data_IF_897276561196
#
_entry.id   IF_897276561196
#
_cell.length_a   1.000
_cell.length_b   1.000
_cell.length_c   1.000
_cell.angle_alpha   90.00
_cell.angle_beta   90.00
_cell.angle_gamma   90.00
#
_symmetry.space_group_name_H-M   'P 1'
#
loop_
_entity.id
_entity.type
_entity.pdbx_description
1 polymer ?
#
# COMPACT_ATOMS: atom_id res chain seq x y z
N UNK A 1 17.44 23.04 16.05
CA UNK A 1 17.59 21.60 16.80
C UNK A 1 17.68 20.75 15.75
N UNK A 2 16.60 20.60 15.22
CA UNK A 2 15.95 19.49 14.20
C UNK A 2 17.31 19.40 13.22
N UNK A 3 17.65 20.34 12.29
CA UNK A 3 18.77 20.34 11.21
C UNK A 3 19.96 19.29 11.32
N UNK A 4 20.74 19.43 12.94
CA UNK A 4 21.83 18.64 13.25
C UNK A 4 21.73 17.05 13.61
N UNK A 5 20.61 16.64 13.85
CA UNK A 5 19.73 15.45 14.16
C UNK A 5 19.27 14.76 12.87
N UNK A 6 19.33 15.34 12.08
CA UNK A 6 18.25 14.95 10.88
C UNK A 6 20.03 14.43 10.03
N UNK A 7 21.08 15.67 9.91
CA UNK A 7 22.61 15.89 9.04
C UNK A 7 23.05 14.40 9.48
N UNK A 8 23.00 13.96 11.07
CA UNK A 8 23.99 12.91 11.55
C UNK A 8 23.46 11.50 11.14
N UNK A 9 21.67 11.58 10.96
CA UNK A 9 20.96 10.33 10.93
C UNK A 9 21.14 10.32 8.95
N UNK A 10 21.49 11.10 8.39
CA UNK A 10 21.46 10.74 6.65
C UNK A 10 22.80 10.69 6.63
N UNK A 11 23.85 11.11 7.11
CA UNK A 11 25.14 10.40 7.21
C UNK A 11 25.07 9.30 8.18
N UNK A 12 25.30 8.80 8.74
CA UNK A 12 24.73 7.24 9.43
C UNK A 12 24.21 6.67 8.06
N UNK A 13 23.33 6.50 7.92
CA UNK A 13 22.65 5.94 6.64
C UNK A 13 23.84 6.09 5.46
N UNK A 14 24.30 6.75 4.60
CA UNK A 14 25.31 6.72 4.08
C UNK A 14 26.70 5.89 4.34
N UNK A 15 27.11 6.14 5.59
CA UNK A 15 28.44 5.07 6.43
C UNK A 15 27.68 3.78 5.94
N UNK A 16 26.65 3.49 6.99
CA UNK A 16 25.93 1.87 6.98
C UNK A 16 25.61 1.55 5.54
N UNK A 17 25.02 2.03 4.14
CA UNK A 17 25.09 1.96 2.73
C UNK A 17 26.35 1.27 2.46
N UNK A 18 27.18 2.09 2.78
CA UNK A 18 28.92 1.95 2.00
C UNK A 18 29.30 1.07 2.47
N UNK A 19 29.35 0.52 3.96
CA UNK A 19 29.77 -0.29 4.65
C UNK A 19 29.16 -1.81 4.19
N UNK A 20 27.95 -1.98 4.01
CA UNK A 20 27.15 -2.84 3.20
C UNK A 20 26.98 -3.39 1.91
N UNK A 21 27.65 -2.25 1.38
CA UNK A 21 27.97 -2.30 -0.14
C UNK A 21 29.18 -3.15 -0.30
N UNK A 22 30.19 -2.82 0.31
CA UNK A 22 31.46 -3.22 0.41
C UNK A 22 31.40 -4.98 0.74
N UNK A 23 30.64 -4.82 2.01
CA UNK A 23 30.80 -6.66 2.73
C UNK A 23 30.13 -7.36 1.78
N UNK A 24 29.06 -6.99 0.41
CA UNK A 24 28.42 -7.65 -0.02
C UNK A 24 29.09 -7.29 -1.75
N UNK A 25 30.89 -6.79 -1.68
CA UNK A 25 30.98 -6.69 -3.15
C UNK A 25 31.18 -7.74 -3.47
N UNK A 26 31.86 -9.50 -2.95
CA UNK A 26 31.80 -10.68 -3.80
C UNK A 26 30.27 -10.97 -4.50
N UNK A 27 29.52 -10.90 -3.92
CA UNK A 27 27.96 -11.01 -4.74
C UNK A 27 27.45 -10.19 -5.53
N UNK A 28 28.11 -8.67 -5.36
CA UNK A 28 27.59 -7.80 -6.88
C UNK A 28 28.52 -7.77 -7.71
N UNK A 29 29.56 -8.67 -7.57
CA UNK A 29 30.54 -7.96 -9.13
C UNK A 29 30.13 -9.99 -9.58
N UNK A 30 29.76 -10.45 -8.97
CA UNK A 30 29.28 -12.43 -9.49
C UNK A 30 27.91 -11.76 -10.44
N UNK A 31 27.18 -10.88 -9.69
CA UNK A 31 25.44 -10.84 -10.56
C UNK A 31 25.93 -9.64 -11.32
N UNK A 32 27.21 -8.99 -11.02
CA UNK A 32 27.56 -8.62 -12.85
C UNK A 32 27.75 -9.95 -13.97
N UNK A 33 28.23 -10.55 -13.14
CA UNK A 33 28.78 -11.37 -14.10
C UNK A 33 27.90 -11.97 -15.05
N UNK A 34 26.70 -12.48 -14.27
CA UNK A 34 25.60 -13.05 -14.45
C UNK A 34 24.75 -11.97 -15.43
N UNK A 35 24.42 -10.81 -14.94
CA UNK A 35 23.89 -9.84 -16.03
C UNK A 35 24.68 -9.92 -17.32
N UNK A 36 26.17 -9.83 -17.59
CA UNK A 36 26.47 -9.45 -18.63
C UNK A 36 26.25 -10.96 -19.39
N UNK A 37 26.17 -11.66 -19.06
CA UNK A 37 25.65 -13.57 -19.89
C UNK A 37 24.73 -13.13 -20.12
N UNK A 38 23.86 -12.29 -20.23
CA UNK A 38 22.31 -12.01 -20.41
C UNK A 38 22.31 -10.83 -21.23
N UNK A 39 23.67 -10.16 -21.52
CA UNK A 39 23.96 -8.81 -22.36
C UNK A 39 23.47 -7.56 -21.35
N UNK A 40 22.85 -7.69 -20.20
CA UNK A 40 22.20 -6.74 -19.47
C UNK A 40 23.59 -6.21 -18.58
N UNK A 41 24.15 -4.05 -19.42
CA UNK A 41 25.54 -4.46 -18.74
C UNK A 41 25.15 -3.29 -17.03
N UNK A 42 25.26 -3.84 -16.23
CA UNK A 42 25.55 -3.25 -15.11
C UNK A 42 26.93 -2.98 -14.86
N UNK A 43 26.85 -2.01 -13.66
CA UNK A 43 28.24 -1.14 -12.87
C UNK A 43 27.99 -1.20 -11.56
N UNK A 44 28.72 -1.05 -10.58
CA UNK A 44 29.22 -0.79 -9.08
C UNK A 44 27.48 0.33 -9.06
N UNK A 45 27.94 1.92 -9.98
CA UNK A 45 26.77 2.22 -9.90
C UNK A 45 25.40 2.06 -9.46
N UNK A 46 24.97 0.71 -10.18
CA UNK A 46 23.19 0.44 -10.34
C UNK A 46 23.30 -0.43 -8.89
N UNK A 47 23.83 -0.48 -7.68
CA UNK A 47 23.98 -1.42 -6.97
C UNK A 47 23.43 0.20 -5.66
N UNK A 48 22.64 -0.81 -4.73
CA UNK A 48 22.17 0.57 -3.75
C UNK A 48 22.02 -0.53 -2.62
N UNK A 49 22.03 -0.33 -1.11
CA UNK A 49 21.76 -1.00 0.34
C UNK A 49 20.31 -0.02 0.96
N UNK A 50 19.41 -0.62 0.51
CA UNK A 50 18.14 -0.27 1.67
C UNK A 50 17.61 -1.06 2.71
N UNK A 51 17.78 -0.40 3.70
CA UNK A 51 17.77 -1.05 5.18
C UNK A 51 16.53 -2.27 5.24
N UNK A 52 15.55 -1.58 4.28
CA UNK A 52 14.35 -2.53 4.43
C UNK A 52 14.30 -3.53 3.66
N UNK A 53 15.14 -3.66 2.73
CA UNK A 53 15.48 -4.34 1.65
C UNK A 53 16.43 -5.54 1.45
N UNK A 54 17.35 -4.72 1.56
CA UNK A 54 18.86 -5.54 1.19
C UNK A 54 19.57 -5.08 0.38
N UNK A 55 20.51 -5.32 -0.44
CA UNK A 55 21.31 -5.49 -1.61
C UNK A 55 20.09 -5.32 -2.77
N UNK A 56 19.99 -4.28 -3.59
CA UNK A 56 19.29 -4.34 -4.96
C UNK A 56 20.32 -3.69 -6.29
N UNK A 57 19.80 -4.02 -7.14
CA UNK A 57 20.48 -3.76 -8.31
C UNK A 57 19.39 -3.11 -9.24
N UNK A 58 19.95 -2.08 -9.90
CA UNK A 58 18.30 -1.11 -10.41
C UNK A 58 18.90 -0.92 -12.11
N UNK A 59 18.15 -1.30 -12.65
CA UNK A 59 18.10 -1.82 -14.47
C UNK A 59 17.26 -1.47 -14.41
N UNK A 60 16.74 -0.58 -16.02
CA UNK A 60 15.24 -0.51 -16.71
C UNK A 60 14.74 -2.02 -17.34
N UNK A 61 13.58 -2.62 -16.31
CA UNK A 61 12.74 -3.46 -16.92
C UNK A 61 13.54 -4.86 -16.51
N UNK A 62 15.08 -4.98 -15.42
CA UNK A 62 16.02 -5.81 -15.47
C UNK A 62 15.14 -7.21 -14.51
N UNK A 63 13.84 -7.80 -14.29
CA UNK A 63 13.18 -8.76 -14.03
C UNK A 63 13.04 -9.27 -15.25
N UNK A 64 12.29 -8.79 -16.31
CA UNK A 64 12.18 -9.42 -17.55
C UNK A 64 13.59 -9.89 -18.40
N UNK A 65 13.98 -9.03 -18.69
CA UNK A 65 15.45 -9.23 -19.17
C UNK A 65 16.40 -10.34 -18.76
N UNK A 66 15.73 -10.42 -17.04
CA UNK A 66 16.59 -11.44 -16.02
C UNK A 66 15.88 -13.18 -16.56
N UNK A 67 14.42 -12.70 -16.62
CA UNK A 67 13.34 -14.02 -16.80
C UNK A 67 12.60 -13.85 -18.31
N UNK A 68 12.80 -13.88 -19.16
CA UNK A 68 12.18 -13.47 -20.51
C UNK A 68 10.37 -14.19 -20.48
N UNK A 69 10.54 -15.62 -19.66
CA UNK A 69 9.22 -15.77 -19.33
C UNK A 69 8.06 -15.13 -18.65
N UNK A 70 8.59 -14.20 -17.80
CA UNK A 70 8.04 -13.56 -16.89
C UNK A 70 6.77 -12.61 -18.22
N UNK A 71 5.70 -12.57 -18.23
CA UNK A 71 5.09 -11.90 -19.47
C UNK A 71 4.27 -11.34 -18.58
N UNK A 72 4.31 -9.68 -18.13
CA UNK A 72 2.91 -9.04 -17.98
C UNK A 72 2.05 -9.16 -19.14
N UNK A 73 0.39 -8.70 -18.90
CA UNK A 73 -0.25 -8.42 -19.85
C UNK A 73 -0.48 -7.22 -19.83
N UNK A 74 -1.78 -6.55 -20.64
CA UNK A 74 -1.96 -5.28 -21.76
C UNK A 74 -1.80 -4.50 -19.91
N UNK A 75 -2.12 -4.32 -18.89
CA UNK A 75 -2.34 -3.91 -17.61
C UNK A 75 -0.39 -3.49 -16.96
N UNK A 76 0.22 -4.37 -17.13
CA UNK A 76 1.76 -4.66 -17.07
C UNK A 76 1.45 -5.59 -15.53
N UNK A 77 0.31 -6.22 -15.37
CA UNK A 77 0.62 -7.09 -14.19
C UNK A 77 0.99 -8.12 -14.63
N UNK A 78 1.39 -9.29 -13.84
CA UNK A 78 1.73 -10.99 -13.97
C UNK A 78 1.06 -11.59 -13.13
N UNK A 79 0.45 -12.96 -13.73
CA UNK A 79 0.02 -13.62 -13.15
C UNK A 79 0.53 -14.63 -12.18
N UNK A 80 -0.30 -14.74 -11.23
CA UNK A 80 0.54 -15.55 -9.73
C UNK A 80 0.88 -16.87 -10.33
N UNK A 81 0.22 -17.49 -10.83
CA UNK A 81 0.73 -18.88 -11.22
C UNK A 81 2.02 -19.02 -11.99
N UNK A 82 2.07 -18.08 -12.54
CA UNK A 82 3.73 -17.77 -13.59
C UNK A 82 4.82 -17.61 -12.45
N UNK A 83 3.99 -16.77 -11.67
CA UNK A 83 5.28 -16.28 -10.73
C UNK A 83 5.82 -17.41 -9.88
N UNK A 84 4.13 -17.97 -8.94
CA UNK A 84 4.66 -18.90 -8.55
C UNK A 84 5.68 -20.66 -9.11
N UNK A 85 5.32 -20.48 -10.55
CA UNK A 85 5.90 -21.80 -11.12
C UNK A 85 7.76 -21.07 -11.67
N UNK A 86 7.79 -19.98 -11.88
CA UNK A 86 8.98 -19.63 -11.82
C UNK A 86 9.79 -19.01 -10.86
N UNK A 87 9.58 -19.21 -9.59
CA UNK A 87 10.00 -18.65 -8.64
C UNK A 87 9.32 -19.47 -7.16
N UNK A 88 10.24 -19.44 -6.22
CA UNK A 88 10.49 -19.86 -5.00
C UNK A 88 9.16 -18.84 -3.71
N UNK A 89 8.15 -19.16 -3.43
CA UNK A 89 7.89 -18.53 -2.72
C UNK A 89 7.32 -18.78 -1.47
N UNK A 90 8.24 -17.96 -0.27
CA UNK A 90 8.18 -18.07 1.36
C UNK A 90 7.00 -17.88 2.23
N UNK A 91 6.93 -18.29 2.92
CA UNK A 91 5.46 -17.96 3.70
C UNK A 91 6.06 -16.62 4.78
N UNK A 92 6.87 -16.53 4.92
CA UNK A 92 7.39 -15.31 5.77
C UNK A 92 8.05 -13.95 5.43
N UNK A 93 8.18 -14.12 3.64
CA UNK A 93 8.64 -13.19 3.11
C UNK A 93 7.37 -12.91 1.74
N UNK A 94 6.57 -12.10 2.09
CA UNK A 94 5.34 -11.93 1.52
C UNK A 94 5.64 -10.72 0.42
N UNK A 95 5.31 -10.99 -1.32
CA UNK A 95 6.11 -9.74 -1.65
C UNK A 95 7.35 -9.91 -2.77
N UNK A 96 7.82 -11.40 -2.16
CA UNK A 96 9.58 -11.66 -2.25
C UNK A 96 9.41 -12.73 -2.97
N UNK A 97 9.70 -13.19 -4.45
CA UNK A 97 9.81 -14.32 -5.09
C UNK A 97 11.25 -14.55 -5.68
N UNK A 98 11.91 -15.64 -4.79
CA UNK A 98 12.90 -16.01 -4.70
C UNK A 98 13.16 -16.91 -6.45
N UNK A 99 14.86 -16.29 -6.47
CA UNK A 99 15.25 -17.10 -7.47
C UNK A 99 17.07 -17.69 -6.90
N UNK A 100 17.54 -18.21 -7.50
CA UNK A 100 18.73 -18.65 -6.96
C UNK A 100 19.92 -16.92 -6.86
N UNK A 101 19.70 -16.74 -7.59
CA UNK A 101 21.12 -15.20 -7.94
C UNK A 101 20.16 -13.70 -7.17
N UNK A 102 18.61 -13.72 -7.31
CA UNK A 102 17.93 -12.55 -7.02
C UNK A 102 16.95 -12.89 -6.52
N UNK A 103 16.21 -11.93 -5.90
CA UNK A 103 14.67 -11.53 -5.52
C UNK A 103 13.88 -10.87 -6.20
N UNK A 104 12.70 -11.13 -6.87
CA UNK A 104 11.72 -10.40 -7.51
C UNK A 104 10.63 -9.21 -6.15
N UNK A 105 10.73 -8.17 -6.48
CA UNK A 105 9.68 -8.24 -5.34
C UNK A 105 8.38 -7.24 -5.62
N UNK A 106 7.27 -7.41 -5.59
CA UNK A 106 5.90 -6.68 -5.87
C UNK A 106 6.24 -5.61 -5.82
N UNK A 107 5.06 -4.39 -6.63
CA UNK A 107 5.46 -3.38 -7.08
C UNK A 107 5.89 -1.94 -5.79
N UNK A 108 6.79 -1.13 -5.76
CA UNK A 108 6.57 -0.44 -4.42
C UNK A 108 5.66 0.55 -4.20
N UNK A 109 4.72 0.49 -5.25
CA UNK A 109 3.09 1.17 -4.75
C UNK A 109 2.23 0.16 -3.73
N UNK A 110 2.62 -0.79 -3.43
CA UNK A 110 2.31 -1.68 -2.27
C UNK A 110 3.16 -0.99 -1.08
N UNK A 111 4.06 -0.61 -0.84
CA UNK A 111 4.78 0.24 0.27
C UNK A 111 4.00 1.18 1.09
N UNK A 112 4.85 1.44 3.01
CA UNK A 112 3.71 2.86 2.87
C UNK A 112 4.32 3.60 2.38
N UNK A 113 3.50 5.14 2.33
CA UNK A 113 3.53 6.18 1.73
C UNK A 113 4.00 6.09 -0.02
N UNK A 114 3.96 4.63 -0.16
CA UNK A 114 4.55 4.51 -1.35
C UNK A 114 6.06 4.97 -2.19
N UNK A 115 6.68 4.41 -0.98
CA UNK A 115 8.28 5.00 -1.24
C UNK A 115 8.70 3.91 -1.30
N UNK A 116 9.51 3.96 -2.41
CA UNK A 116 10.23 2.64 -3.05
C UNK A 116 11.57 2.20 -1.98
N UNK A 117 11.66 2.61 -0.85
CA UNK A 117 12.60 2.72 0.45
C UNK A 117 11.82 2.16 1.53
N UNK A 118 10.42 1.71 1.44
CA UNK A 118 9.86 1.39 2.88
C UNK A 118 9.74 0.02 2.89
N UNK A 119 9.10 -0.18 4.00
CA UNK A 119 8.61 -1.87 3.75
C UNK A 119 6.87 -2.02 3.04
N UNK A 120 6.39 -3.25 2.65
CA UNK A 120 5.48 -3.39 2.07
C UNK A 120 4.08 -2.86 3.49
N UNK A 121 3.34 -1.57 2.82
CA UNK A 121 2.09 -1.40 3.92
C UNK A 121 1.13 -3.17 4.24
N UNK A 122 0.94 -2.97 5.97
CA UNK A 122 1.48 -3.74 6.56
C UNK A 122 1.08 -5.05 6.06
N UNK A 123 -0.21 -5.13 5.70
CA UNK A 123 -0.79 -6.61 5.36
C UNK A 123 -1.49 -7.04 3.80
N UNK A 124 -1.16 -6.33 3.19
CA UNK A 124 -2.10 -6.40 2.04
C UNK A 124 -1.66 -7.45 1.28
N UNK A 125 -0.34 -7.70 0.84
CA UNK A 125 0.64 -8.45 -0.05
C UNK A 125 0.64 -9.66 0.90
N UNK A 126 0.53 -9.89 1.88
CA UNK A 126 0.11 -11.12 2.80
C UNK A 126 -1.27 -11.68 2.62
N UNK A 127 -2.19 -11.07 3.05
CA UNK A 127 -3.48 -11.54 2.51
C UNK A 127 -3.73 -11.83 1.03
N UNK A 128 -3.38 -11.02 0.09
CA UNK A 128 -3.35 -11.29 -1.45
C UNK A 128 -2.76 -12.43 -1.54
N UNK A 129 -1.56 -13.05 -1.57
CA UNK A 129 -0.74 -14.09 -1.03
C UNK A 129 -1.24 -15.08 -0.77
N UNK A 130 -1.68 -15.50 0.16
CA UNK A 130 -2.90 -16.86 1.02
C UNK A 130 -4.50 -16.38 0.44
N UNK A 131 -4.39 -15.31 -0.18
CA UNK A 131 -5.98 -15.79 -0.74
C UNK A 131 -6.00 -16.81 -1.84
N UNK A 132 -6.04 -17.63 -2.00
CA UNK A 132 -5.88 -18.96 -3.15
C UNK A 132 -7.47 -19.54 -2.84
N UNK A 133 -8.20 -20.07 -3.60
CA UNK A 133 -9.26 -20.41 -3.75
C UNK A 133 -9.67 -20.82 -5.40
N UNK A 134 -10.34 -21.98 -5.43
CA UNK A 134 -10.67 -22.96 -6.25
C UNK A 134 -11.25 -21.68 -7.37
N UNK A 135 -11.02 -21.27 -8.48
CA UNK A 135 -11.55 -20.37 -9.91
C UNK A 135 -11.09 -19.15 -9.07
N UNK A 136 -10.11 -18.90 -8.80
CA UNK A 136 -9.72 -17.40 -8.63
C UNK A 136 -7.82 -17.55 -9.72
N UNK A 137 -8.45 -16.08 -10.70
CA UNK A 137 -6.95 -15.87 -10.59
C UNK A 137 -6.15 -14.98 -10.31
N UNK A 138 -5.28 -14.60 -9.80
CA UNK A 138 -4.83 -13.25 -9.50
C UNK A 138 -3.58 -12.93 -9.94
N UNK A 139 -3.61 -12.04 -10.26
CA UNK A 139 -2.09 -11.14 -11.23
C UNK A 139 -1.60 -9.70 -9.98
N UNK A 140 -0.64 -9.63 -10.01
CA UNK A 140 0.11 -8.28 -9.44
C UNK A 140 1.20 -7.73 -10.07
N UNK A 141 1.19 -6.50 -9.88
CA UNK A 141 2.31 -5.71 -10.52
C UNK A 141 3.41 -6.28 -9.64
N UNK A 142 4.33 -6.04 -10.47
CA UNK A 142 6.11 -6.49 -9.71
C UNK A 142 6.88 -5.17 -10.11
N UNK A 143 7.68 -4.94 -9.38
CA UNK A 143 9.06 -3.91 -9.45
C UNK A 143 9.98 -4.56 -10.64
N UNK A 144 9.59 -4.01 -11.43
CA UNK A 144 10.54 -4.67 -12.95
C UNK A 144 11.85 -4.33 -13.17
N UNK A 145 12.03 -2.91 -12.36
CA UNK A 145 13.12 -2.02 -12.33
C UNK A 145 14.05 -2.59 -10.98
N UNK A 146 14.08 -3.08 -10.39
CA UNK A 146 14.97 -3.26 -9.39
C UNK A 146 14.63 -5.01 -8.79
N UNK A 147 15.50 -5.77 -8.61
CA UNK A 147 15.22 -6.69 -7.90
C UNK A 147 16.76 -6.70 -6.31
N UNK A 148 16.15 -7.42 -5.75
CA UNK A 148 17.30 -8.17 -4.54
C UNK A 148 18.31 -9.24 -4.91
N UNK A 149 19.75 -8.60 -4.52
CA UNK A 149 20.58 -10.07 -4.85
C UNK A 149 21.39 -10.59 -3.99
N UNK A 150 21.09 -10.33 -2.41
CA UNK A 150 21.24 -10.70 -1.75
C UNK A 150 20.45 -12.09 -0.93
N UNK A 151 20.35 -13.07 -2.09
CA UNK A 151 19.97 -14.42 -1.66
C UNK A 151 19.34 -14.65 -0.11
N UNK A 152 18.57 -14.38 0.84
CA UNK A 152 18.77 -14.52 2.10
C UNK A 152 17.19 -14.77 2.35
N UNK A 153 16.82 -15.27 3.71
CA UNK A 153 15.95 -15.07 4.98
C UNK A 153 15.57 -14.05 5.47
N UNK A 154 16.71 -13.40 5.18
CA UNK A 154 16.45 -12.03 6.05
C UNK A 154 15.25 -10.44 5.87
N UNK A 155 14.41 -10.42 6.61
CA UNK A 155 13.87 -9.78 6.39
C UNK A 155 13.16 -8.53 7.03
N UNK A 156 12.48 -7.44 7.02
CA UNK A 156 12.29 -6.36 7.66
C UNK A 156 10.75 -6.82 8.36
N UNK A 157 10.67 -6.72 9.49
CA UNK A 157 9.26 -7.19 10.14
C UNK A 157 8.60 -5.88 11.00
N UNK A 158 7.55 -5.10 10.09
CA UNK A 158 6.44 -4.23 11.11
C UNK A 158 5.59 -5.11 11.53
N UNK A 159 5.19 -5.36 12.95
CA UNK A 159 4.65 -6.26 13.74
C UNK A 159 2.97 -4.99 13.80
N UNK A 160 2.57 -3.82 12.97
CA UNK A 160 1.60 -3.08 12.74
C UNK A 160 0.51 -3.93 12.12
N UNK A 161 -0.65 -3.92 12.74
CA UNK A 161 -1.99 -4.65 12.90
C UNK A 161 -2.87 -3.55 11.75
N UNK A 162 -3.43 -4.05 11.35
CA UNK A 162 -4.92 -3.87 10.32
C UNK A 162 -5.96 -4.97 9.82
N UNK A 163 -6.85 -5.13 11.16
CA UNK A 163 -7.43 -6.18 10.97
C UNK A 163 -9.02 -6.50 10.04
N UNK A 164 -8.88 -5.11 9.36
CA UNK A 164 -10.11 -5.07 8.21
C UNK A 164 -11.85 -4.96 8.52
N UNK A 165 -12.24 -4.30 7.90
CA UNK A 165 -14.14 -4.05 8.43
C UNK A 165 -14.41 -5.48 8.22
N UNK A 166 -15.51 -5.57 9.11
CA UNK A 166 -16.54 -6.74 8.69
C UNK A 166 -17.98 -5.89 8.09
N UNK A 167 -18.55 -6.50 6.86
CA UNK A 167 -19.34 -6.29 6.40
C UNK A 167 -20.82 -6.93 6.22
N UNK A 168 -22.14 -6.86 6.83
CA UNK A 168 -23.08 -7.92 6.92
C UNK A 168 -24.25 -7.45 5.86
N UNK A 169 -24.36 -6.25 5.47
CA UNK A 169 -25.49 -6.38 4.41
C UNK A 169 -25.21 -6.93 3.08
N UNK A 170 -26.68 -7.15 2.44
CA UNK A 170 -26.43 -7.73 1.31
C UNK A 170 -26.04 -6.71 -0.17
N UNK A 171 -25.15 -6.78 -0.59
CA UNK A 171 -24.60 -6.04 -1.96
C UNK A 171 -25.78 -5.71 -2.43
N UNK A 172 -26.71 -6.57 -2.92
CA UNK A 172 -28.20 -6.71 -3.98
C UNK A 172 -28.49 -5.14 -3.16
N UNK A 173 -28.86 -4.53 -1.73
CA UNK A 173 -30.03 -3.76 -1.46
C UNK A 173 -29.37 -2.85 -1.76
N UNK A 174 -28.02 -2.54 -1.83
CA UNK A 174 -27.21 -0.63 -1.48
C UNK A 174 -27.84 -0.13 -2.64
N UNK A 175 -28.19 1.06 -2.29
CA UNK A 175 -28.49 1.66 -3.66
C UNK A 175 -27.24 1.84 -4.75
N UNK A 176 -28.05 2.59 -5.07
CA UNK A 176 -26.99 3.15 -7.06
C UNK A 176 -26.63 4.51 -6.38
N UNK A 177 -25.56 5.16 -6.06
CA UNK A 177 -25.05 6.04 -5.75
C UNK A 177 -23.72 6.77 -5.70
N UNK A 178 -23.35 7.62 -4.80
CA UNK A 178 -22.17 8.32 -4.39
C UNK A 178 -22.56 8.24 -2.68
N UNK A 179 -21.46 7.78 -2.13
CA UNK A 179 -20.83 7.94 -0.64
C UNK A 179 -19.90 8.81 -0.42
N UNK A 180 -19.78 9.89 -0.05
CA UNK A 180 -18.27 10.83 0.33
C UNK A 180 -17.92 11.12 1.83
N UNK A 181 -17.14 10.09 2.47
CA UNK A 181 -16.48 10.13 3.59
C UNK A 181 -15.70 10.89 3.75
N UNK A 182 -15.64 11.45 4.95
CA UNK A 182 -14.55 12.31 5.33
C UNK A 182 -14.01 12.49 7.16
N UNK A 183 -12.66 12.72 7.55
CA UNK A 183 -12.36 13.09 8.84
C UNK A 183 -13.87 13.81 9.62
N UNK A 184 -13.93 13.68 10.88
CA UNK A 184 -14.32 14.42 11.68
C UNK A 184 -13.80 15.90 11.28
N UNK A 185 -13.85 16.77 11.04
CA UNK A 185 -14.38 18.38 10.97
C UNK A 185 -13.62 19.26 11.77
N UNK A 186 -14.00 18.31 13.28
CA UNK A 186 -13.04 19.19 14.53
C UNK A 186 -11.79 18.49 14.76
N UNK A 187 -11.59 17.59 14.01
CA UNK A 187 -10.24 17.43 13.91
C UNK A 187 -8.81 18.20 13.57
N UNK A 188 -7.88 18.33 13.79
CA UNK A 188 -6.51 18.95 13.74
C UNK A 188 -6.01 17.98 12.76
N UNK A 189 -5.03 18.38 11.65
CA UNK A 189 -3.60 17.68 10.75
C UNK A 189 -3.21 16.96 11.38
N UNK A 190 -2.80 16.93 12.81
CA UNK A 190 -1.92 16.29 13.46
C UNK A 190 -2.56 14.73 13.55
N UNK A 191 -4.12 14.95 14.15
CA UNK A 191 -5.19 13.96 14.42
C UNK A 191 -5.58 13.30 13.03
N UNK A 192 -5.72 13.85 12.22
CA UNK A 192 -5.81 13.19 10.82
C UNK A 192 -4.89 12.13 10.33
N UNK A 193 -3.61 13.14 10.12
CA UNK A 193 -2.32 12.21 10.27
C UNK A 193 -2.04 10.76 11.04
N UNK A 194 -2.59 11.00 12.87
CA UNK A 194 -1.84 10.18 13.59
C UNK A 194 -2.92 9.19 13.25
N UNK A 195 -4.40 9.38 13.28
CA UNK A 195 -5.69 8.25 13.46
C UNK A 195 -6.13 7.98 12.36
N UNK A 196 -6.20 8.99 10.77
CA UNK A 196 -6.66 8.62 9.78
C UNK A 196 -5.52 8.52 8.56
N UNK A 197 -4.25 8.26 8.95
CA UNK A 197 -3.22 7.88 7.76
C UNK A 197 -3.15 8.76 7.19
N UNK A 198 -3.39 10.11 6.98
CA UNK A 198 -3.34 11.22 6.24
C UNK A 198 -4.86 11.07 5.29
N UNK A 199 -5.77 10.17 5.61
CA UNK A 199 -6.92 10.21 4.39
C UNK A 199 -7.16 11.46 4.79
N UNK A 200 -7.20 11.99 3.52
CA UNK A 200 -8.93 13.93 3.18
C UNK A 200 -9.63 12.63 3.13
N UNK A 201 -10.36 11.86 2.12
CA UNK A 201 -11.60 11.51 1.79
C UNK A 201 -11.18 10.19 1.68
N UNK A 202 -12.62 9.52 1.12
CA UNK A 202 -13.06 8.11 0.78
C UNK A 202 -14.52 8.32 0.32
N UNK A 203 -14.15 8.61 -0.97
CA UNK A 203 -15.25 8.59 -2.00
C UNK A 203 -15.37 6.98 -2.06
N UNK A 204 -17.10 6.71 -2.72
CA UNK A 204 -17.53 5.23 -2.96
C UNK A 204 -18.96 5.49 -4.02
N UNK A 205 -18.93 4.65 -5.06
CA UNK A 205 -19.57 4.60 -5.87
C UNK A 205 -20.27 3.37 -6.12
N UNK A 206 -21.66 3.23 -6.11
CA UNK A 206 -22.73 1.74 -6.53
C UNK A 206 -23.33 2.40 -7.76
N UNK A 207 -22.87 1.51 -8.99
CA UNK A 207 -23.91 1.44 -9.76
C UNK A 207 -24.04 0.19 -10.77
N UNK A 208 -25.40 0.18 -11.01
CA UNK A 208 -26.27 -0.78 -11.52
C UNK A 208 -26.65 -0.68 -13.22
N UNK A 209 -25.68 -2.19 -13.97
CA UNK A 209 -26.36 -1.85 -15.37
C UNK A 209 -26.58 -3.68 -15.62
N UNK A 210 -27.44 -4.07 -16.22
CA UNK A 210 -27.88 -5.44 -16.98
C UNK A 210 -27.57 -6.61 -15.87
N UNK A 211 -27.82 -6.83 -14.87
CA UNK A 211 -27.48 -7.36 -13.59
C UNK A 211 -26.28 -7.36 -12.91
N UNK A 212 -25.37 -6.91 -13.29
CA UNK A 212 -23.79 -6.36 -12.49
C UNK A 212 -23.97 -4.94 -11.82
N UNK A 213 -23.59 -5.14 -10.48
CA UNK A 213 -23.40 -4.27 -9.67
C UNK A 213 -22.07 -3.66 -9.60
N UNK A 214 -21.71 -2.43 -10.01
CA UNK A 214 -20.06 -2.05 -9.81
C UNK A 214 -19.84 -1.25 -8.81
N UNK A 215 -18.82 -1.95 -8.13
CA UNK A 215 -18.60 -1.10 -7.13
C UNK A 215 -17.34 0.20 -7.35
N UNK A 216 -16.93 0.89 -7.18
CA UNK A 216 -15.83 1.65 -7.19
C UNK A 216 -15.63 3.15 -6.28
N UNK A 217 -14.03 2.85 -5.17
CA UNK A 217 -13.52 3.55 -4.08
C UNK A 217 -12.68 4.43 -5.20
N UNK A 218 -12.29 5.56 -4.42
CA UNK A 218 -11.18 6.66 -4.50
C UNK A 218 -10.76 6.97 -2.65
N UNK A 219 -9.35 6.84 -2.31
CA UNK A 219 -8.89 7.44 -1.28
C UNK A 219 -8.35 8.40 -1.51
N UNK A 220 -8.76 9.45 -1.30
CA UNK A 220 -7.40 10.95 -1.37
C UNK A 220 -6.89 11.19 0.00
N UNK A 221 -5.50 11.07 -0.07
CA UNK A 221 -4.51 11.20 0.88
C UNK A 221 -4.23 13.37 0.96
N UNK A 222 -3.86 13.74 2.11
CA UNK A 222 -3.87 15.25 2.06
C UNK A 222 -2.73 15.77 0.85
N UNK A 223 -2.99 17.13 0.66
CA UNK A 223 -2.23 17.72 -0.26
C UNK A 223 -0.43 17.62 0.16
N UNK A 224 -0.28 17.17 1.23
CA UNK A 224 0.95 16.52 1.79
C UNK A 224 1.64 15.23 1.78
N UNK A 225 0.91 14.38 0.80
CA UNK A 225 1.07 13.55 -0.08
C UNK A 225 0.98 13.39 -1.48
N UNK A 226 2.01 13.45 -1.96
CA UNK A 226 3.20 13.66 -3.52
C UNK A 226 4.07 12.44 -3.74
N UNK A 227 3.70 12.16 -4.68
CA UNK A 227 5.08 11.41 -5.51
C UNK A 227 5.66 11.94 -6.83
N UNK A 228 6.81 11.68 -6.79
CA UNK A 228 7.56 12.62 -8.07
C UNK A 228 7.56 11.22 -9.03
N UNK A 229 7.32 11.52 -10.51
CA UNK A 229 7.36 10.46 -11.45
C UNK A 229 7.68 11.22 -12.37
N UNK A 230 9.09 11.08 -13.34
CA UNK A 230 9.48 11.89 -14.43
C UNK A 230 9.81 13.37 -14.13
N UNK A 231 10.22 13.63 -12.98
CA UNK A 231 10.03 15.19 -12.74
C UNK A 231 8.98 15.84 -12.43
N UNK A 232 8.25 15.61 -12.11
CA UNK A 232 6.38 15.78 -12.09
C UNK A 232 5.80 15.35 -11.47
N UNK A 233 5.07 15.31 -10.24
CA UNK A 233 4.67 15.54 -8.78
C UNK A 233 3.16 15.33 -8.86
N UNK A 234 2.97 14.42 -8.42
CA UNK A 234 1.46 14.42 -8.74
C UNK A 234 0.96 12.92 -6.96
N UNK A 235 -0.32 13.69 -7.24
CA UNK A 235 -1.27 12.84 -5.66
C UNK A 235 -1.88 11.69 -5.73
N UNK A 236 -1.06 10.85 -5.66
CA UNK A 236 -1.58 9.53 -5.38
C UNK A 236 -2.68 9.28 -4.67
N UNK A 237 -3.88 8.88 -5.78
CA UNK A 237 -5.20 8.26 -4.99
C UNK A 237 -5.21 6.98 -5.08
N UNK A 238 -5.44 6.13 -3.83
CA UNK A 238 -5.99 4.76 -4.39
C UNK A 238 -7.35 4.69 -5.10
N UNK A 239 -6.87 3.45 -5.63
CA UNK A 239 -8.51 3.20 -7.06
C UNK A 239 -9.03 1.95 -6.56
N UNK A 240 -10.24 1.40 -6.29
CA UNK A 240 -10.56 0.09 -5.91
C UNK A 240 -11.67 0.08 -7.44
N UNK A 241 -12.20 -1.04 -7.95
CA UNK A 241 -13.13 -1.41 -8.71
C UNK A 241 -13.59 -3.01 -8.76
N UNK A 242 -14.99 -3.00 -8.49
CA UNK A 242 -15.43 -4.82 -8.35
C UNK A 242 -16.75 -5.05 -9.52
N UNK A 243 -16.90 -6.10 -9.71
CA UNK A 243 -17.92 -6.20 -10.36
C UNK A 243 -19.00 -7.40 -9.27
N UNK A 244 -19.92 -6.94 -8.88
CA UNK A 244 -20.85 -8.27 -8.73
C UNK A 244 -21.87 -8.57 -9.28
N UNK A 245 -21.98 -9.43 -9.27
CA UNK A 245 -22.84 -10.90 -10.00
C UNK A 245 -24.39 -10.90 -9.61
N UNK A 246 -25.03 -10.00 -9.76
CA UNK A 246 -26.53 -9.85 -9.06
C UNK A 246 -26.87 -11.44 -8.90
N UNK A 247 -27.39 -12.43 -9.77
CA UNK A 247 -27.41 -13.64 -10.25
C UNK A 247 -26.63 -14.40 -9.13
N UNK A 248 -25.02 -14.62 -9.30
CA UNK A 248 -24.21 -15.06 -8.74
C UNK A 248 -24.15 -14.95 -6.95
N UNK A 249 -24.66 -14.04 -6.97
CA UNK A 249 -24.74 -13.37 -5.31
C UNK A 249 -22.96 -13.21 -4.97
N UNK A 250 -21.96 -13.18 -5.86
CA UNK A 250 -20.66 -13.12 -5.88
C UNK A 250 -19.49 -11.82 -6.81
N UNK A 251 -18.85 -11.44 -6.43
CA UNK A 251 -17.70 -10.61 -7.25
C UNK A 251 -17.17 -11.46 -8.47
N UNK A 252 -17.21 -11.09 -9.75
CA UNK A 252 -16.52 -11.48 -10.80
C UNK A 252 -15.19 -10.81 -11.24
N UNK A 253 -15.06 -9.95 -10.85
CA UNK A 253 -13.77 -8.83 -10.86
C UNK A 253 -13.69 -8.25 -9.93
N UNK A 254 -12.17 -7.71 -9.53
CA UNK A 254 -11.91 -7.23 -8.25
C UNK A 254 -10.25 -6.49 -8.80
N UNK A 255 -9.79 -5.28 -8.66
CA UNK A 255 -8.89 -4.75 -8.77
C UNK A 255 -8.80 -3.60 -7.96
N UNK A 256 -7.41 -3.08 -8.08
CA UNK A 256 -7.22 -2.06 -7.12
C UNK A 256 -6.25 -1.14 -8.43
N UNK A 257 -6.25 -0.09 -8.06
CA UNK A 257 -4.68 0.70 -8.83
C UNK A 257 -4.26 2.18 -7.87
N UNK A 258 -3.55 2.86 -8.09
CA UNK A 258 -2.84 4.38 -8.19
C UNK A 258 -3.46 5.14 -9.10
N UNK A 259 -4.19 5.91 -8.83
CA UNK A 259 -4.37 7.31 -9.83
C UNK A 259 -3.82 8.49 -9.53
N UNK A 260 -3.13 8.98 -10.74
CA UNK A 260 -1.98 9.88 -10.65
C UNK A 260 -2.20 11.04 -10.56
N UNK A 261 -2.42 11.91 -9.94
CA UNK A 261 -3.36 13.34 -10.41
C UNK A 261 -2.52 14.44 -10.59
N UNK A 262 -2.37 15.12 -11.25
CA UNK A 262 -2.13 16.60 -11.18
C UNK A 262 -2.72 17.51 -10.13
N UNK A 263 -1.67 18.79 -9.70
CA UNK A 263 -2.86 19.03 -9.31
C UNK A 263 -4.12 19.80 -9.19
N UNK A 264 -3.59 20.56 -10.44
CA UNK A 264 -5.28 20.80 -10.80
C UNK A 264 -6.24 19.74 -10.93
N UNK A 265 -5.99 18.41 -11.35
CA UNK A 265 -6.92 17.12 -11.66
C UNK A 265 -7.46 17.10 -9.98
N UNK A 266 -6.55 16.93 -9.28
CA UNK A 266 -6.72 16.57 -7.63
C UNK A 266 -7.43 17.64 -6.80
N UNK A 267 -7.41 18.39 -7.07
CA UNK A 267 -8.49 19.94 -6.55
C UNK A 267 -9.97 19.40 -7.11
N UNK A 268 -9.75 19.36 -8.67
CA UNK A 268 -10.98 19.46 -9.19
C UNK A 268 -11.79 17.88 -8.79
N UNK A 269 -11.04 16.75 -8.53
CA UNK A 269 -11.70 15.62 -8.56
C UNK A 269 -11.88 15.44 -7.29
N UNK A 270 -11.09 15.76 -5.74
CA UNK A 270 -11.36 15.59 -4.45
C UNK A 270 -12.72 16.45 -4.18
N UNK A 271 -12.60 17.62 -4.76
CA UNK A 271 -13.98 18.94 -4.45
C UNK A 271 -14.84 18.12 -4.90
N UNK A 272 -15.12 17.58 -6.33
CA UNK A 272 -16.55 17.27 -6.91
C UNK A 272 -16.67 15.63 -7.07
N UNK A 273 -18.15 15.57 -7.14
CA UNK A 273 -18.49 13.74 -7.34
C UNK A 273 -18.09 13.05 -8.51
N UNK A 274 -18.24 11.82 -8.35
CA UNK A 274 -17.84 10.37 -8.95
C UNK A 274 -18.75 11.11 -10.30
N UNK A 275 -19.16 11.54 -10.76
CA UNK A 275 -20.37 11.82 -11.74
C UNK A 275 -19.69 13.25 -12.53
N UNK A 276 -18.97 13.87 -12.02
CA UNK A 276 -18.91 15.14 -12.90
C UNK A 276 -17.99 14.89 -13.96
N UNK A 277 -17.46 13.84 -14.52
CA UNK A 277 -17.16 13.58 -15.67
C UNK A 277 -17.72 13.00 -16.40
N UNK A 278 -19.52 12.90 -16.14
CA UNK A 278 -20.19 12.87 -16.93
C UNK A 278 -20.78 14.34 -17.82
N UNK A 279 -20.91 14.67 -17.34
CA UNK A 279 -21.23 16.40 -17.89
C UNK A 279 -20.44 17.45 -18.69
N UNK A 280 -18.93 17.09 -18.65
CA UNK A 280 -18.10 17.97 -19.07
C UNK A 280 -17.24 17.04 -20.04
N UNK A 281 -17.07 17.90 -21.75
CA UNK A 281 -16.56 16.99 -22.66
C UNK A 281 -14.78 16.66 -22.20
N UNK A 282 -14.16 17.35 -21.13
CA UNK A 282 -12.73 16.74 -20.19
C UNK A 282 -12.90 15.71 -19.54
N UNK A 283 -12.96 14.47 -20.77
CA UNK A 283 -12.99 13.51 -19.64
C UNK A 283 -11.35 13.43 -18.81
N UNK A 284 -11.25 13.65 -17.96
CA UNK A 284 -9.97 13.33 -16.87
C UNK A 284 -9.41 12.11 -17.16
N UNK A 285 -8.39 11.81 -18.46
CA UNK A 285 -7.69 10.58 -18.92
C UNK A 285 -6.48 10.73 -17.56
N UNK A 286 -6.88 10.51 -16.32
CA UNK A 286 -5.54 10.25 -15.52
C UNK A 286 -5.25 9.34 -15.80
N UNK A 287 -3.32 9.44 -15.32
CA UNK A 287 -2.84 8.63 -15.12
C UNK A 287 -2.42 6.98 -14.22
N UNK A 288 -3.30 6.03 -14.62
CA UNK A 288 -3.66 4.82 -13.70
C UNK A 288 -2.41 3.72 -13.74
N UNK A 289 -2.31 3.36 -12.81
CA UNK A 289 -1.49 2.39 -12.54
C UNK A 289 -2.18 1.04 -11.97
N UNK A 290 -2.37 0.26 -12.29
CA UNK A 290 -3.13 -1.07 -11.99
C UNK A 290 -1.82 -2.24 -10.99
N UNK A 291 -2.45 -1.97 -9.67
CA UNK A 291 -1.42 -3.10 -9.05
C UNK A 291 -1.79 -4.35 -9.02
N UNK A 292 -3.07 -4.82 -8.69
CA UNK A 292 -3.43 -5.66 -8.34
C UNK A 292 -4.70 -6.11 -9.73
N UNK A 293 -5.04 -7.19 -9.59
CA UNK A 293 -6.60 -7.88 -10.09
C UNK A 293 -6.89 -9.06 -10.01
N UNK A 294 -8.13 -9.44 -9.04
CA UNK A 294 -8.82 -10.76 -8.65
C UNK A 294 -9.67 -11.41 -10.19
N UNK A 295 -9.57 -12.28 -10.79
CA UNK A 295 -10.99 -12.63 -11.65
C UNK A 295 -11.19 -13.70 -10.91
N UNK A 296 -12.55 -14.55 -10.64
CA UNK A 296 -13.17 -15.51 -10.29
C UNK A 296 -14.13 -15.46 -9.29
N UNK A 297 -14.69 -16.26 -8.66
CA UNK A 297 -15.94 -16.49 -7.49
C UNK A 297 -15.28 -15.58 -6.60
N UNK A 298 -15.85 -14.51 -6.30
CA UNK A 298 -15.10 -13.58 -5.20
C UNK A 298 -16.38 -13.96 -4.28
N UNK A 299 -16.16 -13.96 -2.91
CA UNK A 299 -17.11 -13.61 -1.83
C UNK A 299 -17.31 -12.57 -1.56
N UNK A 300 -18.54 -11.79 -0.68
CA UNK A 300 -18.29 -10.75 -0.06
C UNK A 300 -17.30 -10.71 0.88
N UNK A 301 -17.28 -11.79 2.06
CA UNK A 301 -16.34 -11.18 2.99
C UNK A 301 -14.91 -11.26 2.00
N UNK A 302 -14.20 -11.84 1.19
CA UNK A 302 -12.88 -11.81 0.79
C UNK A 302 -12.74 -10.37 0.14
N UNK A 303 -13.90 -9.82 -0.51
CA UNK A 303 -13.72 -8.48 -1.18
C UNK A 303 -13.60 -7.94 -0.38
N UNK A 304 -14.25 -7.93 0.87
CA UNK A 304 -14.43 -7.08 1.87
C UNK A 304 -12.87 -6.71 2.44
N UNK A 305 -12.67 -7.84 3.17
CA UNK A 305 -11.03 -7.94 3.63
C UNK A 305 -10.12 -7.43 2.75
N UNK A 306 -10.12 -7.82 1.64
CA UNK A 306 -8.93 -7.31 0.47
C UNK A 306 -9.25 -5.35 0.30
N UNK A 307 -10.54 -5.27 -0.22
CA UNK A 307 -10.92 -3.83 0.18
C UNK A 307 -9.87 -3.21 1.53
N UNK A 308 -10.04 -3.67 2.28
CA UNK A 308 -9.79 -2.90 3.95
C UNK A 308 -8.71 -3.15 3.81
N UNK A 309 -7.92 -4.07 3.46
CA UNK A 309 -6.44 -4.21 3.45
C UNK A 309 -5.82 -3.42 2.37
N UNK A 310 -6.15 -3.59 1.10
CA UNK A 310 -5.78 -2.50 0.51
C UNK A 310 -5.93 -0.76 0.95
N UNK A 311 -7.10 -0.34 1.49
CA UNK A 311 -7.42 0.79 2.27
C UNK A 311 -6.86 0.52 3.37
N UNK A 312 -5.50 0.12 3.71
CA UNK A 312 -5.08 0.31 5.57
C UNK A 312 -4.21 1.34 6.00
N UNK A 313 -4.93 1.73 7.09
CA UNK A 313 -4.44 3.33 7.54
C UNK A 313 -5.71 4.23 7.19
N UNK A 314 -6.48 3.70 6.69
CA UNK A 314 -7.65 4.71 6.52
C UNK A 314 -9.62 4.25 7.12
N UNK A 315 -9.94 4.99 8.61
CA UNK A 315 -10.59 4.47 9.36
C UNK A 315 -11.86 4.32 8.26
N UNK A 316 -11.84 5.44 7.77
CA UNK A 316 -13.23 5.80 6.56
C UNK A 316 -13.66 4.08 5.94
N UNK A 317 -13.27 3.27 5.87
CA UNK A 317 -13.51 2.12 5.47
C UNK A 317 -14.43 1.50 6.20
N UNK A 318 -14.11 1.50 7.60
CA UNK A 318 -14.79 0.89 9.00
C UNK A 318 -15.98 1.66 8.85
N UNK A 319 -16.21 3.06 9.08
CA UNK A 319 -17.61 3.50 8.93
C UNK A 319 -18.27 3.48 7.62
N UNK A 320 -17.72 3.07 6.37
CA UNK A 320 -18.34 2.60 5.32
C UNK A 320 -18.66 1.14 5.58
N UNK A 321 -18.35 0.36 5.95
CA UNK A 321 -18.99 -1.15 6.10
C UNK A 321 -19.25 -1.73 7.47
N UNK A 322 -19.00 -0.94 8.55
CA UNK A 322 -19.63 -0.99 9.85
C UNK A 322 -20.35 -0.16 10.47
N UNK A 323 -20.57 1.27 9.70
CA UNK A 323 -21.25 2.31 10.19
C UNK A 323 -20.68 3.34 11.32
N UNK A 324 -19.63 2.51 11.59
CA UNK A 324 -18.62 3.39 12.94
C UNK A 324 -17.13 3.22 12.59
N UNK A 325 -16.74 4.08 13.08
CA UNK A 325 -14.87 4.11 13.68
C UNK A 325 -14.91 2.57 14.45
N UNK A 326 -13.09 2.19 14.33
CA UNK A 326 -12.83 1.39 15.00
C UNK A 326 -13.04 2.02 16.73
N UNK A 327 -13.38 1.06 18.07
CA UNK A 327 -12.96 1.50 19.32
C UNK A 327 -12.10 2.60 19.35
N UNK A 328 -11.22 2.33 19.31
CA UNK A 328 -9.98 2.98 20.20
C UNK A 328 -10.45 4.92 19.33
N UNK A 329 -10.52 4.58 18.15
CA UNK A 329 -10.98 6.21 17.16
C UNK A 329 -11.83 6.77 17.81
N UNK A 330 -13.22 5.97 17.68
CA UNK A 330 -14.24 6.36 18.55
C UNK A 330 -14.50 6.62 20.19
N UNK A 331 -12.92 6.45 20.79
CA UNK A 331 -12.65 6.46 22.28
C UNK A 331 -12.29 8.07 22.55
N UNK A 332 -11.35 8.20 21.03
CA UNK A 332 -10.27 9.41 21.08
C UNK A 332 -11.12 10.30 20.63
N UNK A 333 -12.36 9.83 19.52
CA UNK A 333 -13.33 11.16 19.50
C UNK A 333 -13.74 12.15 20.74
N UNK A 334 -14.53 10.80 21.50
CA UNK A 334 -15.25 11.02 22.52
C UNK A 334 -14.69 11.68 23.83
N UNK A 335 -13.37 11.53 24.11
CA UNK A 335 -12.73 11.81 25.07
C UNK A 335 -12.15 13.30 24.79
N UNK A 336 -11.98 13.53 23.49
CA UNK A 336 -11.40 14.88 23.13
C UNK A 336 -12.55 15.84 23.24
N UNK A 337 -14.08 15.10 22.93
CA UNK A 337 -15.42 16.50 23.16
C UNK A 337 -15.57 16.80 24.43
N UNK A 338 -15.14 15.34 25.63
CA UNK A 338 -15.39 16.22 26.68
C UNK A 338 -14.01 16.69 27.56
N UNK A 339 -13.37 16.91 26.47
CA UNK A 339 -12.20 18.21 27.11
C UNK A 339 -11.59 16.85 28.37
N UNK A 340 -11.23 15.83 28.28
CA UNK A 340 -10.67 14.61 29.10
C UNK A 340 -9.02 14.41 28.83
N UNK A 341 -8.76 15.69 27.59
CA UNK A 341 -7.17 15.21 27.09
C UNK A 341 -6.53 16.61 27.77
N UNK A 342 -5.60 16.81 28.52
CA UNK A 342 -5.04 17.92 29.00
C UNK A 342 -3.61 18.55 27.69
N UNK A 343 -3.89 19.41 27.65
CA UNK A 343 -2.95 20.03 26.84
C UNK A 343 -1.55 19.33 26.35
N UNK A 344 -0.72 19.70 27.16
CA UNK A 344 0.67 19.47 27.82
C UNK A 344 1.43 18.25 28.33
N UNK A 345 0.44 16.58 27.77
CA UNK A 345 0.88 15.55 28.14
C UNK A 345 0.15 14.88 26.46
N UNK A 346 0.13 15.02 25.28
CA UNK A 346 -0.40 14.38 24.81
C UNK A 346 0.30 13.28 24.08
N UNK A 347 1.58 13.34 24.11
CA UNK A 347 2.44 11.77 23.40
C UNK A 347 1.91 11.10 24.69
N UNK A 348 2.50 11.15 26.07
CA UNK A 348 1.80 10.16 27.15
C UNK A 348 0.47 9.43 26.86
N UNK A 349 -0.38 10.24 27.13
CA UNK A 349 -1.67 9.89 27.08
C UNK A 349 -2.21 9.21 25.41
N UNK A 350 -1.68 9.47 24.35
CA UNK A 350 -1.68 8.58 23.49
C UNK A 350 -1.52 7.62 23.18
N UNK A 351 0.05 6.40 24.09
CA UNK A 351 0.59 5.67 24.26
C UNK A 351 0.11 4.98 25.01
N UNK A 352 -1.11 5.23 26.33
CA UNK A 352 -1.74 4.46 27.15
C UNK A 352 -2.72 3.76 26.40
N UNK A 353 -3.77 4.74 25.57
CA UNK A 353 -4.99 4.20 24.77
C UNK A 353 -4.46 3.18 23.78
N UNK A 354 -3.28 2.95 23.52
CA UNK A 354 -3.18 1.39 22.57
C UNK A 354 -2.17 0.23 23.15
N UNK A 355 -2.56 0.76 24.19
CA UNK A 355 -1.26 -0.45 24.90
C UNK A 355 -2.08 -1.63 25.78
N UNK A 356 -2.32 -2.89 25.60
CA UNK A 356 -2.69 -3.99 26.29
C UNK A 356 -1.74 -4.01 28.12
N UNK A 357 -2.76 -3.84 29.28
CA UNK A 357 -2.66 -3.80 30.36
C UNK A 357 -0.98 -4.76 30.63
N UNK A 358 -0.54 -5.42 29.72
CA UNK A 358 0.83 -5.75 29.52
C UNK A 358 1.64 -4.81 29.72
N UNK A 359 1.40 -4.16 28.44
CA UNK A 359 2.45 -2.63 28.17
C UNK A 359 2.71 -1.61 28.63
N UNK A 360 1.39 -1.50 29.48
CA UNK A 360 1.59 -0.02 30.39
C UNK A 360 3.01 -0.11 31.26
N UNK A 361 3.11 -0.75 31.38
CA UNK A 361 4.70 -1.46 32.36
C UNK A 361 5.99 -1.21 31.53
N UNK A 362 5.75 -0.94 29.84
CA UNK A 362 7.40 -0.85 29.42
C UNK A 362 6.95 0.44 29.09
N UNK A 363 5.75 1.17 28.61
CA UNK A 363 5.34 3.11 28.30
C UNK A 363 6.43 3.63 29.71
N UNK A 364 5.85 3.43 30.84
CA UNK A 364 6.22 3.90 32.34
C UNK A 364 7.83 3.56 31.99
N UNK A 365 8.21 2.29 32.27
CA UNK A 365 9.55 2.25 31.37
C UNK A 365 10.62 3.21 30.88
N UNK A 366 10.16 3.80 29.38
CA UNK A 366 10.87 4.65 28.45
C UNK A 366 10.69 5.87 29.24
N UNK A 367 9.50 6.39 30.15
CA UNK A 367 9.50 7.70 30.75
C UNK A 367 10.29 7.95 31.42
N UNK A 368 11.00 7.02 32.43
CA UNK A 368 12.01 7.13 33.42
C UNK A 368 13.17 7.46 32.79
N UNK A 369 13.69 7.24 31.51
CA UNK A 369 15.49 7.01 30.65
C UNK A 369 15.01 8.66 29.97
N UNK A 370 14.21 9.69 30.06
CA UNK A 370 13.76 10.84 29.54
C UNK A 370 13.69 12.40 30.42
N UNK A 371 14.41 11.56 31.44
CA UNK A 371 14.14 13.01 32.90
C UNK A 371 15.99 12.71 32.90
#
# INVERSE_FOLDING_TARGET
>A
MNNERLNRYLQYQNEEKMEELKKHSVIIDEFIKYCNSKQINLTKANFDYIQTIGIIAKYPNIVYLLNEKIIPDKENLVGMNLLESEYQMKPFASGYYYSDKYMVMAHPYFRRGYHDNCNFAPRFIDVFWKFNKKDIQKHIAIDSDRVRINVDNTMYMEFDTWYGAKFQETIKDIDDGVVKLRPPLDLNSFEIEFFFGDTYALDIKWSSKNGIKTFQAEEFKSEKCKISRNGKDFFPTKYLHAEFDMNKNTFRHFDGAIHFYTSDEYYQRRDSDFNHNNKNSSQLKTLSLKLFKVNGLISIDDWTELTSQYLTGNPLVFEYFEEKFPDHIQEFIKNRKTNKICPENRFLCYLSLSASAHRKKVAAAFATVLH
#
